data_IF_494038185518
#
_entry.id   IF_494038185518
#
_cell.length_a   1.000
_cell.length_b   1.000
_cell.length_c   1.000
_cell.angle_alpha   90.00
_cell.angle_beta   90.00
_cell.angle_gamma   90.00
#
_symmetry.space_group_name_H-M   'P 1'
#
loop_
_entity.id
_entity.type
_entity.pdbx_description
1 polymer ?
#
# COMPACT_ATOMS: atom_id res chain seq x y z
N UNK A 1 -7.45 30.64 15.52
CA UNK A 1 -6.13 31.00 15.76
C UNK A 1 -5.47 30.49 14.53
N UNK A 2 -4.44 31.62 13.49
CA UNK A 2 -4.09 31.79 12.27
C UNK A 2 -4.35 31.03 10.88
N UNK A 3 -5.41 31.83 10.07
CA UNK A 3 -5.88 31.74 8.48
C UNK A 3 -4.12 31.61 7.87
N UNK A 4 -3.17 30.47 7.40
CA UNK A 4 -2.54 30.28 6.59
C UNK A 4 -3.59 30.61 5.12
N UNK A 5 -3.06 32.04 3.95
CA UNK A 5 -3.71 31.73 3.19
C UNK A 5 -3.22 30.83 2.08
N UNK A 6 -4.19 29.66 1.58
CA UNK A 6 -3.76 28.79 1.07
C UNK A 6 -3.97 29.15 -0.79
N UNK A 7 -2.64 28.67 -1.29
CA UNK A 7 -2.36 28.91 -2.37
C UNK A 7 -3.19 28.95 -3.49
N UNK A 8 -3.91 27.60 -3.39
CA UNK A 8 -5.33 27.31 -4.61
C UNK A 8 -6.94 28.74 -4.08
N UNK A 9 -7.04 29.56 -3.52
CA UNK A 9 -7.80 29.79 -3.58
C UNK A 9 -7.58 31.63 -4.65
N UNK A 10 -6.65 31.82 -5.18
CA UNK A 10 -6.20 33.23 -5.99
C UNK A 10 -6.30 32.65 -7.47
N UNK A 11 -6.86 31.80 -7.81
CA UNK A 11 -7.37 31.36 -9.68
C UNK A 11 -6.46 30.79 -9.75
N UNK A 12 -4.75 30.70 -9.20
CA UNK A 12 -3.70 30.52 -10.17
C UNK A 12 -3.40 29.18 -10.51
N UNK A 13 -4.30 27.75 -10.16
CA UNK A 13 -3.99 26.81 -11.05
C UNK A 13 -5.50 26.13 -11.57
N UNK A 14 -5.73 26.80 -12.42
CA UNK A 14 -7.05 26.37 -13.19
C UNK A 14 -7.20 24.83 -13.46
N UNK A 15 -8.31 24.17 -13.46
CA UNK A 15 -8.84 23.28 -13.55
C UNK A 15 -8.45 22.12 -14.86
N UNK A 16 -7.64 23.06 -15.84
CA UNK A 16 -7.49 22.27 -17.16
C UNK A 16 -6.00 21.85 -16.68
N UNK A 17 -5.11 22.37 -15.72
CA UNK A 17 -4.21 21.81 -15.05
C UNK A 17 -4.59 20.70 -14.14
N UNK A 18 -5.18 20.33 -14.02
CA UNK A 18 -5.57 19.22 -12.79
C UNK A 18 -4.91 17.78 -13.23
N UNK A 19 -4.81 17.51 -14.55
CA UNK A 19 -4.25 16.20 -14.80
C UNK A 19 -3.11 16.35 -14.86
N UNK A 20 -2.24 17.20 -14.99
CA UNK A 20 -0.63 17.59 -14.93
C UNK A 20 -0.52 17.22 -13.36
N UNK A 21 -1.15 18.22 -12.76
CA UNK A 21 -0.74 18.55 -11.06
C UNK A 21 -1.23 17.52 -10.61
N UNK A 22 -2.23 16.65 -10.75
CA UNK A 22 -2.30 15.08 -9.50
C UNK A 22 -1.86 14.11 -10.59
N UNK A 23 -1.07 14.22 -11.49
CA UNK A 23 0.33 13.03 -12.13
C UNK A 23 1.34 13.61 -11.30
N UNK A 24 1.72 15.05 -10.60
CA UNK A 24 3.01 15.44 -10.20
C UNK A 24 3.10 14.38 -9.16
N UNK A 25 2.05 14.64 -8.19
CA UNK A 25 1.34 14.51 -6.47
C UNK A 25 1.28 13.39 -6.87
N UNK A 26 0.69 12.37 -7.16
CA UNK A 26 0.89 10.96 -7.17
C UNK A 26 2.48 10.15 -7.48
N UNK A 27 3.07 10.86 -8.56
CA UNK A 27 4.14 10.59 -8.36
C UNK A 27 5.23 10.66 -7.12
N UNK A 28 4.69 12.40 -6.42
CA UNK A 28 5.37 12.74 -5.39
C UNK A 28 5.35 11.99 -4.05
N UNK A 29 4.03 11.26 -4.39
CA UNK A 29 3.65 10.22 -3.02
C UNK A 29 4.39 9.00 -3.23
N UNK A 30 4.57 8.65 -4.65
CA UNK A 30 5.23 7.30 -4.08
C UNK A 30 6.86 7.39 -4.46
N UNK A 31 7.39 8.56 -4.32
CA UNK A 31 9.07 9.03 -4.23
C UNK A 31 9.73 8.20 -3.16
N UNK A 32 10.81 7.42 -3.69
CA UNK A 32 11.32 6.90 -2.82
C UNK A 32 12.80 6.55 -3.30
N UNK A 33 13.85 7.76 -3.25
CA UNK A 33 15.41 7.47 -3.48
C UNK A 33 15.82 6.62 -2.58
N UNK A 34 16.10 5.21 -2.93
CA UNK A 34 16.73 4.21 -2.70
C UNK A 34 18.26 4.06 -2.54
N UNK A 35 18.56 5.10 -3.48
CA UNK A 35 19.99 5.27 -3.91
C UNK A 35 21.22 6.06 -2.93
N UNK A 36 20.33 6.41 -2.16
CA UNK A 36 21.07 7.52 -0.80
C UNK A 36 21.23 6.55 0.35
N UNK A 37 22.08 5.21 0.55
CA UNK A 37 22.45 4.65 1.54
C UNK A 37 22.45 5.37 2.93
N UNK A 38 22.66 5.98 3.73
CA UNK A 38 22.68 6.49 4.55
C UNK A 38 21.55 7.85 4.95
N UNK A 39 20.71 8.25 4.15
CA UNK A 39 19.81 9.30 4.47
C UNK A 39 18.24 8.80 3.84
N UNK A 40 17.07 8.94 5.06
CA UNK A 40 15.72 8.64 4.31
C UNK A 40 15.06 10.04 3.37
N UNK A 41 15.97 10.01 2.60
CA UNK A 41 15.63 10.66 1.00
C UNK A 41 14.00 10.52 0.35
N UNK A 42 13.29 11.43 0.78
CA UNK A 42 11.76 11.44 -0.09
C UNK A 42 10.61 11.40 1.00
N UNK A 43 10.69 11.14 2.40
CA UNK A 43 9.90 11.90 3.43
C UNK A 43 9.35 12.94 3.09
N UNK A 44 10.26 14.21 3.36
CA UNK A 44 9.85 15.56 3.18
C UNK A 44 9.06 15.79 2.26
N UNK A 45 9.56 14.92 0.95
CA UNK A 45 8.78 15.00 -0.59
C UNK A 45 7.76 14.20 -0.78
N UNK A 46 7.38 13.12 -0.18
CA UNK A 46 6.15 12.58 0.62
C UNK A 46 4.85 13.51 1.10
N UNK A 47 5.98 14.25 2.04
CA UNK A 47 5.04 15.21 3.41
C UNK A 47 4.16 16.09 2.73
N UNK A 48 5.28 16.71 1.71
CA UNK A 48 4.78 17.80 0.87
C UNK A 48 3.59 17.22 0.07
N UNK A 49 4.18 16.22 -0.81
CA UNK A 49 2.81 15.75 -1.60
C UNK A 49 1.67 15.62 -0.80
N UNK A 50 1.49 14.96 0.40
CA UNK A 50 0.37 14.86 1.12
C UNK A 50 -0.64 16.31 1.60
N UNK A 51 0.51 17.43 2.13
CA UNK A 51 -0.11 19.06 1.80
C UNK A 51 -0.85 19.58 0.68
N UNK A 52 -0.50 18.94 -0.78
CA UNK A 52 -0.79 19.65 -1.61
C UNK A 52 -1.90 18.89 -1.66
N UNK A 53 -2.33 17.51 -1.52
CA UNK A 53 -2.98 16.32 -1.82
C UNK A 53 -4.32 17.18 -1.08
N UNK A 54 -4.03 17.07 0.43
CA UNK A 54 -4.49 17.95 1.53
C UNK A 54 -5.61 19.44 1.13
N UNK A 55 -4.32 20.06 0.56
CA UNK A 55 -5.08 21.59 -0.31
C UNK A 55 -5.85 21.60 -1.25
N UNK A 56 -5.75 20.63 -2.19
CA UNK A 56 -6.23 20.02 -3.18
C UNK A 56 -7.87 20.02 -2.92
N UNK A 57 -8.27 18.59 -1.76
CA UNK A 57 -9.46 18.97 -1.62
C UNK A 57 -10.33 19.98 -0.74
N UNK A 58 -9.43 21.01 -0.27
CA UNK A 58 -10.23 21.91 -0.35
C UNK A 58 -10.53 23.35 -1.03
N UNK A 59 -9.57 23.17 -2.43
CA UNK A 59 -9.21 24.18 -3.64
C UNK A 59 -10.69 23.96 -4.18
N UNK A 60 -11.00 22.46 -4.42
CA UNK A 60 -11.84 22.84 -5.50
C UNK A 60 -12.79 21.64 -4.99
N UNK A 61 -14.05 22.14 -5.80
CA UNK A 61 -15.34 21.42 -5.61
C UNK A 61 -15.62 20.08 -5.93
N UNK A 62 -16.20 19.48 -5.49
CA UNK A 62 -16.46 18.06 -5.71
C UNK A 62 -16.67 17.64 -6.92
N UNK A 63 -17.62 18.60 -7.64
CA UNK A 63 -17.35 17.69 -9.11
C UNK A 63 -16.29 18.10 -9.98
N UNK A 64 -15.27 19.04 -9.60
CA UNK A 64 -14.45 19.37 -10.63
C UNK A 64 -12.90 18.31 -10.01
N UNK A 65 -12.89 17.75 -8.81
CA UNK A 65 -12.01 16.72 -8.36
C UNK A 65 -12.28 15.31 -8.77
N UNK A 66 -13.70 14.73 -9.05
CA UNK A 66 -14.63 13.98 -9.20
C UNK A 66 -13.74 12.68 -10.13
N UNK A 67 -13.09 13.44 -11.31
CA UNK A 67 -11.77 12.23 -12.02
C UNK A 67 -11.15 12.00 -11.67
N UNK A 68 -10.36 12.56 -10.61
CA UNK A 68 -9.07 12.29 -9.90
C UNK A 68 -9.09 11.51 -8.13
N UNK A 69 -10.40 12.11 -7.73
CA UNK A 69 -10.60 11.72 -6.29
C UNK A 69 -10.00 10.06 -5.54
N UNK A 70 -10.31 9.29 -6.69
CA UNK A 70 -9.86 7.46 -6.63
C UNK A 70 -8.51 7.68 -6.57
N UNK A 71 -8.15 8.53 -7.85
CA UNK A 71 -6.23 8.17 -7.85
C UNK A 71 -5.50 8.40 -6.45
N UNK A 72 -5.77 9.90 -6.24
CA UNK A 72 -5.39 10.57 -5.01
C UNK A 72 -5.60 9.86 -4.04
N UNK A 73 -7.00 9.27 -3.83
CA UNK A 73 -7.22 8.34 -2.42
C UNK A 73 -6.81 7.34 -2.08
N UNK A 74 -6.43 6.63 -3.28
CA UNK A 74 -5.42 5.38 -3.40
C UNK A 74 -4.14 5.27 -2.90
N UNK A 75 -3.32 6.83 -3.47
CA UNK A 75 -2.01 6.95 -3.68
C UNK A 75 -2.12 7.17 -2.15
N UNK A 76 -3.04 8.24 -0.79
CA UNK A 76 -3.54 8.60 0.44
C UNK A 76 -3.10 7.40 1.23
N UNK A 77 -4.05 6.37 0.79
CA UNK A 77 -3.95 5.54 1.84
C UNK A 77 -3.15 4.35 1.48
N UNK A 78 -2.24 4.14 0.27
CA UNK A 78 -0.90 3.59 0.52
C UNK A 78 0.41 4.16 1.15
N UNK A 79 0.69 5.40 1.33
CA UNK A 79 1.23 6.14 1.91
C UNK A 79 1.09 5.96 3.33
N UNK A 80 -0.29 6.17 3.77
CA UNK A 80 -0.88 5.88 5.58
C UNK A 80 -0.88 4.70 6.12
N UNK A 81 -0.69 3.37 5.14
CA UNK A 81 -0.18 2.42 5.73
C UNK A 81 1.49 1.61 5.35
N UNK A 82 2.16 2.01 4.51
CA UNK A 82 3.18 1.75 3.76
C UNK A 82 4.15 2.44 4.32
N UNK A 83 4.48 3.82 3.94
CA UNK A 83 5.68 4.69 4.10
C UNK A 83 6.57 4.48 5.56
N UNK A 84 7.37 4.23 5.50
CA UNK A 84 8.29 3.79 6.76
C UNK A 84 8.14 4.87 7.57
N UNK A 85 8.09 6.34 7.07
CA UNK A 85 7.97 7.32 7.86
C UNK A 85 6.47 7.75 8.69
N UNK A 86 6.41 7.43 9.97
CA UNK A 86 5.61 7.89 10.81
C UNK A 86 4.72 9.50 10.53
N UNK A 87 5.54 10.18 10.04
CA UNK A 87 5.15 11.74 9.85
C UNK A 87 4.33 11.86 8.77
N UNK A 88 4.53 10.82 7.73
CA UNK A 88 3.86 10.89 6.03
C UNK A 88 2.84 10.21 6.50
N UNK A 89 2.74 9.03 7.11
CA UNK A 89 1.70 8.08 7.54
C UNK A 89 0.64 8.84 7.91
N UNK A 90 1.12 9.73 9.07
CA UNK A 90 -0.15 10.55 9.63
C UNK A 90 -0.49 11.55 8.41
N UNK A 91 0.26 12.63 7.84
CA UNK A 91 0.10 13.57 6.78
C UNK A 91 -0.80 12.67 5.43
N UNK A 92 -0.52 11.78 5.03
CA UNK A 92 -1.10 10.74 4.48
C UNK A 92 -2.73 10.42 4.67
N UNK A 93 -2.97 9.78 5.94
CA UNK A 93 -4.25 9.82 6.96
C UNK A 93 -4.96 10.88 6.85
N UNK A 94 -4.68 12.53 7.36
CA UNK A 94 -5.01 12.90 7.50
C UNK A 94 -5.56 13.87 5.94
N UNK A 95 -4.58 13.72 4.82
CA UNK A 95 -5.14 14.07 3.83
C UNK A 95 -6.14 13.40 3.54
N UNK A 96 -5.98 12.16 3.22
CA UNK A 96 -7.38 11.38 3.05
C UNK A 96 -8.78 11.22 3.68
N UNK A 97 -8.47 11.38 4.75
CA UNK A 97 -9.44 12.09 6.14
C UNK A 97 -10.50 12.97 5.22
N UNK A 98 -9.32 14.25 4.85
CA UNK A 98 -9.77 15.92 4.12
C UNK A 98 -11.00 14.99 2.78
N UNK A 99 -10.32 14.25 2.16
CA UNK A 99 -11.56 13.71 0.98
C UNK A 99 -12.85 13.57 1.21
N UNK A 100 -12.72 12.18 2.14
CA UNK A 100 -13.59 12.06 2.48
C UNK A 100 -14.97 13.16 2.91
N UNK A 101 -14.30 13.52 4.02
CA UNK A 101 -14.89 14.72 4.32
C UNK A 101 -15.96 16.06 3.71
N UNK A 102 -15.05 15.70 2.19
CA UNK A 102 -15.39 16.74 1.45
C UNK A 102 -15.93 16.92 -0.28
N UNK A 103 -15.67 15.27 -0.06
CA UNK A 103 -15.91 15.35 -1.80
C UNK A 103 -16.87 13.87 -1.58
N UNK A 104 -17.59 13.52 -1.14
CA UNK A 104 -18.27 12.84 -0.51
C UNK A 104 -18.58 11.47 -1.15
N UNK A 105 -17.85 11.33 -2.57
CA UNK A 105 -17.15 10.13 -3.46
C UNK A 105 -16.64 8.80 -2.59
N UNK A 106 -16.73 8.85 -1.79
CA UNK A 106 -16.46 7.51 -0.91
C UNK A 106 -17.58 6.21 0.08
N UNK A 107 -17.84 5.28 -0.74
CA UNK A 107 -18.25 4.56 0.51
C UNK A 107 -17.45 4.02 1.12
N UNK A 108 -17.77 3.77 2.18
CA UNK A 108 -16.79 3.04 3.56
C UNK A 108 -15.43 4.04 3.48
N UNK A 109 -16.02 5.29 3.35
CA UNK A 109 -14.37 6.07 3.67
C UNK A 109 -13.75 6.37 4.80
N UNK A 110 -15.08 6.58 5.80
CA UNK A 110 -15.04 6.37 7.30
C UNK A 110 -14.16 5.39 7.92
N UNK A 111 -14.71 3.74 7.50
CA UNK A 111 -14.12 2.79 7.86
C UNK A 111 -12.64 2.35 7.50
N UNK A 112 -12.49 2.82 6.29
CA UNK A 112 -11.12 3.19 5.19
C UNK A 112 -10.01 4.01 6.30
N UNK A 113 -10.31 5.45 6.61
CA UNK A 113 -9.65 6.42 7.77
C UNK A 113 -10.18 5.82 8.84
N UNK A 114 -10.54 5.11 9.31
CA UNK A 114 -10.34 4.46 10.95
C UNK A 114 -9.02 3.62 10.60
N UNK A 115 -9.32 2.78 9.88
CA UNK A 115 -8.00 1.71 9.66
C UNK A 115 -6.60 2.21 9.26
N UNK A 116 -6.59 3.48 8.46
CA UNK A 116 -5.59 3.97 8.16
C UNK A 116 -4.87 4.40 9.24
N UNK A 117 -5.58 5.06 10.01
CA UNK A 117 -4.98 5.96 11.45
C UNK A 117 -4.65 5.02 12.22
N UNK A 118 -5.34 3.68 12.43
CA UNK A 118 -4.82 2.76 13.05
C UNK A 118 -3.04 2.52 13.31
N UNK A 119 -2.83 1.91 11.37
CA UNK A 119 -1.39 1.93 10.94
C UNK A 119 -0.51 2.61 11.06
N UNK A 120 -1.38 4.57 10.52
CA UNK A 120 -0.84 5.22 10.84
C UNK A 120 0.05 5.79 12.48
N UNK A 121 -0.29 4.93 13.40
CA UNK A 121 -0.41 5.03 14.80
C UNK A 121 0.56 4.22 15.58
N UNK A 122 -0.02 3.00 14.57
CA UNK A 122 0.89 1.50 15.41
C UNK A 122 1.86 0.98 14.63
N UNK A 123 2.71 0.14 15.13
CA UNK A 123 3.50 -0.82 14.82
C UNK A 123 3.81 -1.37 13.41
N UNK A 124 4.16 -0.94 12.33
CA UNK A 124 4.38 -1.63 11.21
C UNK A 124 4.16 -3.24 11.16
N UNK A 125 4.41 -4.18 12.32
CA UNK A 125 4.76 -5.51 11.92
C UNK A 125 3.16 -5.92 11.88
N UNK A 126 2.28 -5.57 11.25
CA UNK A 126 1.27 -6.13 10.72
C UNK A 126 0.17 -5.53 9.53
N UNK A 127 0.85 -3.66 9.51
CA UNK A 127 0.31 -3.13 8.52
C UNK A 127 -0.22 -3.68 7.16
N UNK A 128 0.69 -4.72 6.89
CA UNK A 128 0.79 -5.32 5.15
C UNK A 128 -0.19 -6.48 5.60
N UNK A 129 -0.37 -7.05 6.56
CA UNK A 129 -1.16 -8.38 6.50
C UNK A 129 -2.61 -7.82 6.58
N UNK A 130 -3.12 -6.68 6.60
CA UNK A 130 -4.37 -6.33 6.70
C UNK A 130 -5.15 -5.48 5.33
N UNK A 131 -4.39 -5.70 4.13
CA UNK A 131 -4.42 -5.23 3.27
C UNK A 131 -5.99 -6.05 2.94
N UNK A 132 -7.37 -6.43 3.03
CA UNK A 132 -7.92 -6.44 2.70
C UNK A 132 -9.06 -5.47 3.56
N UNK A 133 -9.17 -4.48 4.42
CA UNK A 133 -10.07 -3.80 4.60
C UNK A 133 -10.38 -2.23 3.70
N UNK A 134 -9.67 -2.99 2.14
CA UNK A 134 -10.27 -2.25 1.13
C UNK A 134 -10.83 -3.26 -0.05
N UNK A 135 -11.12 -3.98 0.41
CA UNK A 135 -10.90 -5.43 -0.64
C UNK A 135 -12.71 -6.64 -0.58
N UNK A 136 -13.39 -6.47 0.14
CA UNK A 136 -14.39 -7.03 0.02
C UNK A 136 -16.09 -6.54 0.80
N UNK A 137 -16.88 -6.25 -0.22
CA UNK A 137 -18.28 -6.05 -0.23
C UNK A 137 -18.04 -6.70 -1.72
N UNK A 138 -19.40 -7.51 -2.02
CA UNK A 138 -19.77 -8.01 -3.14
C UNK A 138 -20.25 -7.09 -4.68
N UNK A 139 -20.32 -6.09 -4.35
CA UNK A 139 -20.77 -4.64 -5.21
C UNK A 139 -20.20 -3.63 -5.69
N UNK A 140 -18.52 -4.16 -5.84
CA UNK A 140 -17.62 -3.37 -6.58
C UNK A 140 -17.34 -2.09 -6.89
N UNK A 141 -17.87 -0.99 -5.59
CA UNK A 141 -17.81 0.07 -5.73
C UNK A 141 -16.82 0.47 -4.46
N UNK A 142 -15.10 0.27 -4.44
CA UNK A 142 -14.48 0.70 -3.76
C UNK A 142 -12.98 1.34 -4.70
N UNK A 143 -12.50 2.16 -3.87
CA UNK A 143 -11.24 2.59 -4.15
C UNK A 143 -10.38 1.52 -4.69
N UNK A 144 -9.79 1.22 -6.13
CA UNK A 144 -8.44 0.09 -6.60
C UNK A 144 -7.46 0.58 -5.81
N UNK A 145 -7.15 0.41 -4.88
CA UNK A 145 -5.88 0.96 -4.28
C UNK A 145 -4.37 -0.57 -4.63
N UNK A 146 -3.98 0.18 -6.11
CA UNK A 146 -3.17 -0.31 -6.05
C UNK A 146 -1.98 0.18 -5.62
N UNK A 147 -0.99 -0.68 -4.33
CA UNK A 147 0.05 0.16 -3.65
C UNK A 147 1.14 -1.08 -4.51
N UNK A 148 1.89 -0.24 -5.62
CA UNK A 148 2.70 -0.80 -6.57
C UNK A 148 4.10 -1.31 -5.82
N UNK A 149 4.16 -0.76 -4.77
CA UNK A 149 5.52 -0.35 -3.79
C UNK A 149 5.12 -1.70 -2.93
N UNK A 150 5.60 -3.08 -2.45
CA UNK A 150 5.48 -3.23 -1.30
C UNK A 150 6.97 -3.40 -0.75
N UNK A 151 6.37 -2.89 0.53
CA UNK A 151 7.35 -2.57 1.38
C UNK A 151 8.92 -3.79 1.43
N UNK A 152 10.19 -3.13 1.22
CA UNK A 152 11.27 -4.32 1.41
C UNK A 152 11.07 -5.42 2.74
N UNK A 153 10.75 -4.85 4.07
CA UNK A 153 10.32 -5.57 4.97
C UNK A 153 9.40 -6.70 4.44
N UNK A 154 8.91 -6.46 3.57
CA UNK A 154 7.87 -7.96 2.91
C UNK A 154 8.81 -8.67 1.95
N UNK A 155 9.48 -8.18 1.39
CA UNK A 155 10.70 -9.07 0.25
C UNK A 155 11.70 -9.77 1.37
N UNK A 156 12.12 -9.46 2.59
CA UNK A 156 12.64 -10.26 3.70
C UNK A 156 11.99 -10.82 4.09
N UNK A 157 10.36 -10.72 4.51
CA UNK A 157 9.84 -11.80 5.10
C UNK A 157 9.22 -12.87 4.38
N UNK A 158 9.03 -12.79 2.84
CA UNK A 158 8.93 -13.86 1.70
C UNK A 158 9.93 -14.52 2.07
N UNK A 159 11.18 -14.16 1.76
CA UNK A 159 12.53 -15.15 1.33
C UNK A 159 12.80 -15.41 3.19
N UNK A 160 12.56 -15.04 4.15
CA UNK A 160 12.47 -16.13 5.35
C UNK A 160 11.71 -16.62 5.02
N UNK A 161 10.28 -16.82 4.91
CA UNK A 161 9.33 -17.77 4.60
C UNK A 161 9.54 -18.66 3.42
N UNK A 162 10.01 -18.58 2.49
CA UNK A 162 10.80 -19.00 0.91
C UNK A 162 11.49 -20.24 1.97
N UNK A 163 12.74 -19.65 2.48
CA UNK A 163 13.51 -20.63 3.16
C UNK A 163 13.37 -21.59 4.73
N UNK A 164 12.08 -21.03 5.15
CA UNK A 164 11.33 -22.08 5.71
C UNK A 164 10.52 -22.91 5.29
N UNK A 165 10.66 -23.03 4.04
CA UNK A 165 9.84 -24.52 3.61
C UNK A 165 11.06 -25.23 3.22
N UNK A 166 12.32 -25.03 3.64
CA UNK A 166 13.64 -26.37 3.04
C UNK A 166 13.70 -26.74 4.84
N UNK A 167 13.28 -25.91 6.17
CA UNK A 167 13.24 -26.10 7.40
C UNK A 167 13.65 -27.70 7.97
N UNK A 168 14.17 -28.55 8.57
CA UNK A 168 14.33 -29.97 8.62
C UNK A 168 12.69 -30.07 9.45
N UNK A 169 11.98 -29.15 10.91
CA UNK A 169 11.00 -29.62 11.01
C UNK A 169 9.29 -29.19 9.87
N UNK A 170 8.90 -30.31 9.79
CA UNK A 170 7.18 -30.15 9.42
C UNK A 170 6.65 -29.39 10.00
N UNK A 171 6.35 -28.69 11.36
CA UNK A 171 6.05 -27.53 11.73
C UNK A 171 6.39 -26.14 11.20
N UNK A 172 7.17 -26.02 11.31
CA UNK A 172 8.22 -24.71 10.36
C UNK A 172 7.47 -24.88 8.90
N UNK A 173 8.01 -25.64 8.15
CA UNK A 173 7.77 -25.96 7.02
C UNK A 173 6.09 -25.71 6.30
N UNK A 174 5.20 -26.22 7.40
CA UNK A 174 3.48 -25.86 7.45
C UNK A 174 3.61 -24.65 7.82
N UNK A 175 4.10 -24.01 8.52
CA UNK A 175 4.28 -22.44 9.19
C UNK A 175 4.11 -21.55 8.36
N UNK A 176 5.94 -21.65 7.19
CA UNK A 176 6.05 -20.86 6.27
C UNK A 176 5.21 -20.97 5.33
N UNK A 177 4.49 -22.06 5.01
CA UNK A 177 3.54 -22.29 3.70
C UNK A 177 2.46 -21.60 3.94
N UNK A 178 1.96 -21.54 5.75
CA UNK A 178 0.34 -20.92 6.02
C UNK A 178 0.97 -19.37 5.58
N UNK A 179 1.89 -18.99 5.56
CA UNK A 179 2.66 -17.65 5.65
C UNK A 179 2.43 -17.13 4.63
N UNK A 180 2.94 -17.64 3.40
CA UNK A 180 3.03 -17.39 2.30
C UNK A 180 1.89 -17.23 1.29
N UNK A 181 0.94 -18.33 1.32
CA UNK A 181 -0.46 -18.18 1.01
C UNK A 181 -1.26 -17.39 1.55
N UNK A 182 -0.83 -16.67 2.85
CA UNK A 182 -1.90 -15.89 3.57
C UNK A 182 -1.20 -14.29 2.85
N UNK A 183 0.26 -14.70 2.60
CA UNK A 183 0.99 -13.08 1.99
C UNK A 183 0.08 -12.85 0.46
N UNK A 184 1.06 -14.13 -0.27
CA UNK A 184 0.48 -14.05 -1.40
C UNK A 184 -0.87 -13.56 -2.27
N UNK A 185 -1.75 -13.94 -1.16
CA UNK A 185 -3.50 -13.48 -1.34
C UNK A 185 -3.60 -11.87 -1.14
N UNK A 186 -2.74 -11.22 -0.62
CA UNK A 186 -2.43 -9.52 0.01
C UNK A 186 -1.44 -8.71 -1.02
N UNK A 187 -0.80 -9.53 -1.55
CA UNK A 187 0.37 -9.09 -2.68
C UNK A 187 0.08 -8.66 -3.97
N UNK A 188 0.34 -7.75 -4.89
CA UNK A 188 -0.07 -7.74 -6.53
C UNK A 188 0.07 -9.26 -7.29
N UNK A 189 -0.58 -9.42 -8.43
CA UNK A 189 -0.64 -10.65 -8.90
C UNK A 189 0.66 -11.42 -9.48
N UNK A 190 1.42 -10.19 -10.22
CA UNK A 190 2.72 -10.39 -10.38
C UNK A 190 3.86 -10.20 -9.12
N UNK A 191 3.79 -10.39 -8.13
CA UNK A 191 4.61 -10.83 -6.81
C UNK A 191 4.48 -11.79 -6.68
N UNK A 192 2.70 -12.10 -6.60
CA UNK A 192 2.45 -13.88 -6.16
C UNK A 192 2.82 -15.32 -7.18
N UNK A 193 2.71 -13.99 -8.89
CA UNK A 193 3.64 -15.40 -9.57
C UNK A 193 5.16 -15.38 -9.79
N UNK A 194 6.03 -14.34 -9.17
CA UNK A 194 6.83 -14.53 -8.81
C UNK A 194 7.15 -15.85 -7.67
N UNK A 195 6.40 -15.66 -6.45
CA UNK A 195 6.37 -16.59 -5.29
C UNK A 195 6.23 -17.74 -5.39
N UNK A 196 5.37 -17.80 -6.53
CA UNK A 196 4.58 -19.05 -7.13
C UNK A 196 5.83 -19.82 -7.99
N UNK A 197 6.72 -19.06 -8.99
CA UNK A 197 7.79 -19.46 -9.62
C UNK A 197 8.99 -19.68 -8.65
N UNK A 198 9.18 -19.16 -7.45
CA UNK A 198 10.12 -19.85 -6.60
C UNK A 198 9.58 -21.08 -5.52
N UNK A 199 8.60 -21.07 -5.31
CA UNK A 199 8.17 -22.73 -5.09
C UNK A 199 8.30 -23.07 -6.11
N UNK A 200 7.65 -23.37 -7.48
CA UNK A 200 7.81 -24.51 -8.62
C UNK A 200 9.88 -24.99 -8.33
N UNK A 201 10.32 -24.09 -8.31
CA UNK A 201 11.73 -24.16 -8.91
C UNK A 201 12.57 -25.23 -7.59
N UNK A 202 12.04 -25.36 -6.09
CA UNK A 202 11.82 -26.14 -4.86
C UNK A 202 11.62 -27.37 -5.22
N UNK A 203 10.82 -27.71 -6.56
CA UNK A 203 10.52 -29.01 -7.28
C UNK A 203 11.60 -29.62 -7.84
N UNK A 204 12.97 -29.02 -7.86
CA UNK A 204 14.43 -29.63 -8.38
C UNK A 204 14.94 -31.06 -7.76
N UNK A 205 15.53 -31.50 -8.54
CA UNK A 205 15.97 -32.64 -8.43
C UNK A 205 17.40 -32.46 -7.24
N UNK A 206 17.88 -31.33 -7.42
CA UNK A 206 18.80 -31.01 -6.18
C UNK A 206 18.42 -30.76 -5.12
N UNK A 207 17.15 -30.30 -4.74
CA UNK A 207 16.74 -30.10 -3.47
C UNK A 207 16.69 -30.98 -2.53
N UNK A 208 16.39 -30.83 -0.99
CA UNK A 208 16.25 -32.04 -0.12
C UNK A 208 14.03 -32.04 -0.21
N UNK A 209 14.03 -33.82 0.19
CA UNK A 209 12.62 -34.17 0.98
C UNK A 209 11.88 -33.07 1.26
N UNK A 210 12.63 -32.80 2.36
CA UNK A 210 12.29 -31.47 2.71
C UNK A 210 11.47 -30.03 2.62
N UNK A 211 11.91 -29.96 1.04
CA UNK A 211 12.08 -28.65 0.49
C UNK A 211 10.65 -29.01 -0.25
N UNK A 212 10.80 -30.37 -1.00
CA UNK A 212 9.67 -31.27 -1.93
C UNK A 212 8.66 -31.02 -0.96
N UNK A 213 8.66 -31.63 0.66
CA UNK A 213 7.33 -31.05 1.44
C UNK A 213 6.80 -30.24 1.82
N UNK A 214 7.47 -28.95 2.46
CA UNK A 214 7.31 -27.48 2.13
C UNK A 214 6.52 -26.68 0.95
N UNK A 215 7.11 -27.28 -0.18
CA UNK A 215 6.44 -26.43 -1.27
C UNK A 215 5.55 -27.05 -1.50
N UNK A 216 4.61 -28.28 -1.64
CA UNK A 216 3.84 -29.12 -1.85
C UNK A 216 2.80 -28.27 -0.54
N UNK A 217 3.25 -28.05 0.69
CA UNK A 217 2.30 -27.32 1.21
C UNK A 217 2.26 -25.58 0.68
N UNK A 218 2.91 -25.19 0.54
CA UNK A 218 2.77 -23.88 0.16
C UNK A 218 2.05 -23.48 -1.34
N UNK A 219 2.42 -24.65 -2.55
CA UNK A 219 1.43 -25.11 -3.62
C UNK A 219 0.02 -25.25 -3.17
N UNK A 220 -0.66 -25.83 -2.36
CA UNK A 220 -1.81 -26.09 -1.60
C UNK A 220 -2.46 -24.81 -0.74
N UNK A 221 -1.94 -24.04 -0.06
CA UNK A 221 -2.11 -22.74 0.38
C UNK A 221 -2.22 -21.66 0.13
N UNK A 222 -1.49 -21.63 -1.66
CA UNK A 222 -1.56 -20.87 -2.73
C UNK A 222 -3.12 -20.85 -3.65
N UNK A 223 -3.20 -22.32 -3.69
CA UNK A 223 -4.44 -22.70 -4.75
C UNK A 223 -6.00 -22.43 -3.77
N UNK A 224 -6.07 -21.90 -2.90
CA UNK A 224 -6.92 -21.38 -1.45
C UNK A 224 -7.51 -20.08 -2.44
N UNK A 225 -6.54 -19.44 -3.45
CA UNK A 225 -7.45 -17.71 -3.63
C UNK A 225 -7.04 -17.76 -5.19
#
# INVERSE_FOLDING_TARGET
MSNMPNISRRGLLLPTRLPDVVSAVIKALDYDDVRAHNFAVGGSVRDAACYVAWSLARAFDAVVLCPYVQRIASALVCVAVFDREINCRRAASAAFQEHVGRQGTFPHGIDIVTVADYFALGSRNNAFLNIRIAQISEDGYYINVQCKKVPGEIEEVVEELIAGLRDTDTRVRYSAAKGLGRLSARLPKEMADEILAFVLELFSPGEPDGAWHGASFALAELGKF
#
